data_IF_956589354432
#
_entry.id   IF_956589354432
#
_cell.length_a   1.000
_cell.length_b   1.000
_cell.length_c   1.000
_cell.angle_alpha   90.00
_cell.angle_beta   90.00
_cell.angle_gamma   90.00
#
_symmetry.space_group_name_H-M   'P 1'
#
loop_
_entity.id
_entity.type
_entity.pdbx_description
1 polymer ?
#
# COMPACT_ATOMS: atom_id res chain seq x y z
N UNK A 1 -7.78 11.86 -14.77
CA UNK A 1 -7.34 11.15 -14.34
C UNK A 1 -7.19 10.91 -13.06
N UNK A 2 -7.39 9.44 -13.17
CA UNK A 2 -7.37 9.33 -11.94
C UNK A 2 -6.50 9.07 -10.98
N UNK A 3 -6.27 9.30 -10.08
CA UNK A 3 -4.93 9.23 -8.73
C UNK A 3 -5.29 7.39 -8.45
N UNK A 4 -4.06 7.17 -9.21
CA UNK A 4 -3.55 5.82 -7.90
C UNK A 4 -3.26 5.93 -6.65
N UNK A 5 -3.19 4.53 -5.84
CA UNK A 5 -2.74 4.26 -4.92
C UNK A 5 -1.86 3.02 -4.88
N UNK A 6 -1.48 3.33 -3.61
CA UNK A 6 -0.44 1.49 -3.02
C UNK A 6 -0.93 1.59 -1.78
N UNK A 7 -0.37 0.66 -1.57
CA UNK A 7 -0.36 -0.04 0.21
C UNK A 7 0.35 -0.40 0.82
N UNK A 8 0.93 0.57 1.93
CA UNK A 8 2.68 0.06 2.49
C UNK A 8 2.26 -0.62 3.87
N UNK A 9 3.12 -0.91 4.32
CA UNK A 9 3.47 -1.81 5.60
C UNK A 9 4.28 -1.42 6.53
N UNK A 10 3.70 -0.99 7.91
CA UNK A 10 4.71 -1.13 8.57
C UNK A 10 5.93 -1.98 9.42
N UNK A 11 7.12 -1.83 9.04
CA UNK A 11 7.90 -2.61 9.32
C UNK A 11 9.21 -2.40 10.09
N UNK A 12 9.67 -3.07 10.69
CA UNK A 12 10.53 -2.59 11.66
C UNK A 12 11.83 -1.80 10.93
N UNK A 13 11.91 -2.00 9.54
CA UNK A 13 12.36 -0.79 8.81
C UNK A 13 11.55 0.35 8.47
N UNK A 14 10.65 0.32 8.75
CA UNK A 14 9.48 1.67 8.66
C UNK A 14 8.32 1.19 7.54
N UNK A 15 8.11 1.80 6.78
CA UNK A 15 7.00 2.00 6.06
C UNK A 15 7.66 1.16 4.63
N UNK A 16 7.25 0.17 4.39
CA UNK A 16 7.35 -0.59 2.83
C UNK A 16 6.52 -0.88 2.57
N UNK A 17 6.65 -0.84 1.13
CA UNK A 17 5.31 -1.94 -0.01
C UNK A 17 4.81 -2.98 0.82
N UNK A 18 3.82 -3.25 0.64
CA UNK A 18 3.67 -4.52 1.39
C UNK A 18 3.09 -5.81 0.49
N UNK A 19 2.95 -5.32 -0.63
CA UNK A 19 3.12 -6.37 -1.70
C UNK A 19 3.69 -5.95 -3.10
N UNK A 20 4.21 -6.79 -4.26
CA UNK A 20 4.70 -6.22 -5.55
C UNK A 20 3.38 -5.35 -5.97
N UNK A 21 1.68 -6.59 -5.75
CA UNK A 21 0.50 -5.72 -6.62
C UNK A 21 -0.10 -5.35 -5.80
N UNK A 22 0.56 -4.32 -4.92
CA UNK A 22 -0.05 -3.20 -4.11
C UNK A 22 0.15 -2.14 -4.74
N UNK A 23 0.33 -2.24 -5.97
CA UNK A 23 0.53 -0.78 -6.58
C UNK A 23 -0.23 -0.28 -7.57
N UNK A 24 -0.38 0.99 -7.95
CA UNK A 24 -1.45 1.24 -8.81
C UNK A 24 -2.81 1.29 -8.84
N UNK A 25 -3.07 1.04 -8.07
CA UNK A 25 -4.92 0.48 -7.20
C UNK A 25 -5.63 1.84 -7.69
N UNK A 26 -6.85 1.42 -8.53
CA UNK A 26 -7.53 2.11 -8.10
C UNK A 26 -7.81 2.54 -6.69
N UNK A 27 -8.97 3.74 -6.47
CA UNK A 27 -9.46 3.64 -4.83
C UNK A 27 -10.26 2.34 -4.66
N UNK A 28 -11.60 2.32 -5.44
CA UNK A 28 -12.00 0.80 -5.11
C UNK A 28 -11.00 -0.41 -4.77
N UNK A 29 -10.15 -0.49 -5.88
CA UNK A 29 -9.19 -1.95 -5.74
C UNK A 29 -8.75 -1.47 -4.35
N UNK A 30 -8.06 -0.49 -4.15
CA UNK A 30 -7.26 -0.45 -3.07
C UNK A 30 -8.36 -0.59 -1.89
N UNK A 31 -9.39 -0.21 -1.61
CA UNK A 31 -10.45 -0.28 -0.41
C UNK A 31 -9.99 -1.77 -0.25
N UNK A 32 -10.48 -2.51 -1.29
CA UNK A 32 -10.67 -4.32 -1.64
C UNK A 32 -9.65 -4.73 -1.07
N UNK A 33 -8.67 -4.61 -1.64
CA UNK A 33 -7.29 -5.22 -1.24
C UNK A 33 -6.99 -4.66 0.41
N UNK A 34 -7.34 -4.10 0.71
CA UNK A 34 -7.14 -3.38 2.23
C UNK A 34 -7.80 -4.37 3.11
N UNK A 35 -9.06 -4.54 2.49
CA UNK A 35 -10.35 -5.73 3.90
C UNK A 35 -9.77 -6.86 3.66
N UNK A 36 -8.94 -7.83 2.25
CA UNK A 36 -8.70 -8.38 2.35
C UNK A 36 -7.34 -9.09 2.95
N UNK A 37 -6.37 -8.20 3.29
CA UNK A 37 -5.51 -7.88 4.59
C UNK A 37 -5.70 -8.45 5.37
N UNK A 38 -6.74 -7.33 6.07
CA UNK A 38 -7.46 -7.27 7.54
C UNK A 38 -7.98 -8.62 7.18
N UNK A 39 -8.55 -8.83 6.55
CA UNK A 39 -9.08 -10.59 6.80
C UNK A 39 -8.34 -11.57 6.86
N UNK A 40 -6.67 -11.88 6.31
CA UNK A 40 -6.16 -12.64 6.22
C UNK A 40 -5.28 -12.39 7.49
N UNK A 41 -5.45 -11.20 8.58
CA UNK A 41 -4.27 -11.12 9.81
C UNK A 41 -3.28 -9.57 9.77
N UNK A 42 -3.24 -9.43 9.33
CA UNK A 42 -2.37 -7.99 8.90
C UNK A 42 -3.41 -7.19 9.56
N UNK A 43 -2.45 -6.40 10.39
CA UNK A 43 -2.99 -5.48 11.72
C UNK A 43 -3.45 -3.93 10.79
N UNK A 44 -4.57 -3.42 10.74
CA UNK A 44 -5.15 -2.60 10.16
C UNK A 44 -4.11 -1.03 10.83
N UNK A 45 -3.69 -1.05 11.60
CA UNK A 45 -2.53 0.11 12.00
C UNK A 45 -1.27 0.09 11.81
N UNK A 46 -1.18 -1.41 10.65
CA UNK A 46 -0.07 -1.27 10.13
C UNK A 46 0.41 -1.41 8.86
N UNK A 47 -1.07 -0.63 8.03
CA UNK A 47 -1.23 -0.70 6.94
C UNK A 47 -1.50 0.90 6.41
N UNK A 48 -1.25 1.31 5.20
CA UNK A 48 -2.18 2.27 4.99
C UNK A 48 -1.87 2.81 3.52
N UNK A 49 -2.65 3.07 3.11
CA UNK A 49 -3.24 3.16 1.51
C UNK A 49 -2.51 4.79 1.21
N UNK A 50 -1.42 5.03 0.07
CA UNK A 50 -1.15 6.57 0.15
C UNK A 50 -0.99 6.83 -1.34
N UNK A 51 -0.95 7.94 -1.67
CA UNK A 51 -1.15 7.75 -3.90
C UNK A 51 0.30 7.22 -4.29
N UNK A 52 0.26 6.63 -4.98
CA UNK A 52 1.03 6.38 -5.76
C UNK A 52 1.60 7.24 -6.94
N UNK A 53 2.65 7.83 -6.65
CA UNK A 53 3.03 8.78 -7.94
C UNK A 53 3.68 8.09 -8.56
N UNK A 54 3.77 7.31 -9.04
CA UNK A 54 4.47 6.71 -10.35
C UNK A 54 5.76 6.79 -10.26
N UNK A 55 6.55 7.36 -9.27
CA UNK A 55 8.01 7.10 -9.65
C UNK A 55 8.48 6.31 -8.71
N UNK A 56 9.02 5.90 -8.64
CA UNK A 56 9.29 4.99 -8.39
C UNK A 56 9.68 5.05 -7.27
N UNK A 57 9.94 4.09 -6.92
CA UNK A 57 9.61 3.79 -5.45
C UNK A 57 10.84 4.02 -5.03
N UNK A 58 11.66 4.13 -4.76
CA UNK A 58 12.86 4.06 -4.95
C UNK A 58 13.12 4.38 -4.16
N UNK A 59 12.81 3.92 -3.46
CA UNK A 59 13.42 4.05 -1.73
C UNK A 59 13.38 4.74 -1.68
N UNK A 60 13.35 4.13 -0.71
CA UNK A 60 13.22 4.66 0.38
C UNK A 60 13.75 4.99 0.53
N UNK A 61 14.50 5.13 0.80
CA UNK A 61 14.95 5.26 1.50
C UNK A 61 14.59 5.74 2.08
N UNK A 62 14.66 6.34 2.36
CA UNK A 62 13.98 6.43 2.71
C UNK A 62 14.44 7.09 3.06
#
# INVERSE_FOLDING_TARGET
MERLWRIEELTTEGWTLLDDKAVKLTKERCDVMLNEFMASGVNANRMRAVPDIGQAYTTPKE
#
